data_IF_735849725235
#
_entry.id   IF_735849725235
#
_cell.length_a   1.000
_cell.length_b   1.000
_cell.length_c   1.000
_cell.angle_alpha   90.00
_cell.angle_beta   90.00
_cell.angle_gamma   90.00
#
_symmetry.space_group_name_H-M   'P 1'
#
loop_
_entity.id
_entity.type
_entity.pdbx_description
1 polymer ?
#
# COMPACT_ATOMS: atom_id res chain seq x y z
N UNK A 1 20.75 34.28 -53.03
CA UNK A 1 20.67 34.57 -51.41
C UNK A 1 19.44 34.49 -50.29
N UNK A 2 18.46 34.22 -50.75
CA UNK A 2 17.03 33.88 -49.93
C UNK A 2 16.81 32.92 -49.63
N UNK A 3 16.97 31.54 -50.39
CA UNK A 3 16.35 30.34 -49.99
C UNK A 3 16.98 29.52 -49.27
N UNK A 4 18.13 30.01 -48.07
CA UNK A 4 18.66 29.56 -47.18
C UNK A 4 18.16 30.29 -45.70
N UNK A 5 17.49 31.26 -45.40
CA UNK A 5 16.75 31.41 -44.68
C UNK A 5 15.71 31.22 -44.01
N UNK A 6 14.90 30.19 -45.36
CA UNK A 6 13.47 29.53 -44.81
C UNK A 6 13.72 28.30 -44.55
N UNK A 7 14.64 27.38 -44.30
CA UNK A 7 15.33 26.22 -44.02
C UNK A 7 15.88 26.54 -42.74
N UNK A 8 15.94 27.33 -42.20
CA UNK A 8 16.35 27.71 -40.63
C UNK A 8 15.16 27.76 -39.67
N UNK A 9 14.21 28.44 -39.95
CA UNK A 9 13.19 28.50 -39.32
C UNK A 9 12.12 27.02 -38.92
N UNK A 10 12.26 26.73 -40.24
CA UNK A 10 11.68 25.12 -39.76
C UNK A 10 12.01 24.27 -38.33
N UNK A 11 13.31 24.40 -38.25
CA UNK A 11 14.59 23.80 -37.19
C UNK A 11 14.26 24.31 -35.75
N UNK A 12 14.31 25.90 -35.57
CA UNK A 12 13.33 26.35 -34.70
C UNK A 12 12.68 26.45 -33.88
N UNK A 13 11.55 25.94 -34.59
CA UNK A 13 10.00 25.59 -35.03
C UNK A 13 9.93 24.25 -33.80
N UNK A 14 10.68 23.31 -34.26
CA UNK A 14 10.66 22.07 -33.73
C UNK A 14 11.35 22.23 -32.50
N UNK A 15 12.31 22.98 -31.71
CA UNK A 15 13.32 23.16 -30.58
C UNK A 15 11.55 23.38 -29.49
N UNK A 16 10.56 24.46 -29.55
CA UNK A 16 9.56 24.90 -29.40
C UNK A 16 8.76 24.07 -28.81
N UNK A 17 8.53 23.06 -28.85
CA UNK A 17 7.67 21.96 -28.91
C UNK A 17 7.66 21.24 -27.41
N UNK A 18 9.11 21.32 -26.81
CA UNK A 18 9.02 20.95 -25.52
C UNK A 18 9.16 21.97 -24.27
N UNK A 19 8.79 23.45 -24.58
CA UNK A 19 9.13 24.12 -23.95
C UNK A 19 7.63 23.94 -22.84
N UNK A 20 6.93 23.43 -22.94
CA UNK A 20 5.40 23.58 -22.02
C UNK A 20 4.86 22.80 -21.58
N UNK A 21 6.06 21.90 -20.67
CA UNK A 21 5.16 21.27 -19.28
C UNK A 21 5.32 22.17 -18.31
N UNK A 22 3.79 22.04 -18.12
CA UNK A 22 3.75 22.93 -16.63
C UNK A 22 3.97 22.16 -15.58
N UNK A 23 4.96 23.62 -14.71
CA UNK A 23 5.78 23.03 -13.28
C UNK A 23 5.17 22.43 -12.53
N UNK A 24 4.11 22.26 -12.14
CA UNK A 24 3.69 21.33 -11.30
C UNK A 24 3.27 20.10 -11.62
N UNK A 25 3.04 19.84 -12.65
CA UNK A 25 3.24 18.04 -13.64
C UNK A 25 4.26 17.57 -13.40
N UNK A 26 5.50 18.97 -13.33
CA UNK A 26 7.03 17.77 -13.48
C UNK A 26 7.28 17.64 -11.83
N UNK A 27 7.04 18.48 -11.24
CA UNK A 27 7.12 18.51 -9.70
C UNK A 27 6.65 16.74 -9.38
N UNK A 28 4.92 16.82 -9.54
CA UNK A 28 4.44 15.85 -9.27
C UNK A 28 4.97 14.00 -9.86
N UNK A 29 5.77 14.30 -10.72
CA UNK A 29 6.13 13.03 -11.53
C UNK A 29 7.95 12.77 -10.46
N UNK A 30 8.44 14.11 -10.45
CA UNK A 30 9.98 13.89 -9.52
C UNK A 30 9.07 13.35 -8.11
N UNK A 31 7.99 13.86 -7.23
CA UNK A 31 7.66 13.38 -5.85
C UNK A 31 7.32 11.88 -6.12
N UNK A 32 6.29 11.41 -6.94
CA UNK A 32 6.54 9.74 -7.41
C UNK A 32 7.37 9.40 -7.75
N UNK A 33 8.60 9.58 -8.61
CA UNK A 33 9.79 8.84 -8.30
C UNK A 33 10.73 8.62 -7.60
N UNK A 34 10.68 9.76 -6.19
CA UNK A 34 11.17 9.88 -4.97
C UNK A 34 10.42 8.70 -4.55
N UNK A 35 9.11 8.54 -4.46
CA UNK A 35 8.17 7.75 -3.72
C UNK A 35 8.85 6.10 -4.13
N UNK A 36 8.75 5.67 -5.08
CA UNK A 36 9.16 4.63 -5.59
C UNK A 36 10.82 4.06 -5.06
N UNK A 37 11.71 5.25 -5.20
CA UNK A 37 13.16 5.12 -4.69
C UNK A 37 13.05 4.86 -2.93
N UNK A 38 12.44 5.36 -2.11
CA UNK A 38 11.81 4.87 -0.71
C UNK A 38 11.06 3.63 -0.76
N UNK A 39 10.37 3.00 -1.57
CA UNK A 39 10.07 1.89 -1.93
C UNK A 39 11.07 1.21 -1.74
N UNK A 40 11.87 1.08 -2.90
CA UNK A 40 13.02 -0.09 -3.27
C UNK A 40 13.93 0.48 -2.50
N UNK A 41 13.91 1.32 -1.90
CA UNK A 41 15.10 1.63 -0.24
C UNK A 41 14.61 0.82 0.56
N UNK A 42 13.78 0.54 1.48
CA UNK A 42 12.85 0.12 2.56
C UNK A 42 12.46 -1.46 1.82
N UNK A 43 12.17 -1.85 0.83
CA UNK A 43 12.59 -3.06 0.76
C UNK A 43 13.76 -3.80 0.31
N UNK A 44 14.98 -3.10 0.16
CA UNK A 44 16.28 -3.65 0.16
C UNK A 44 16.98 -4.25 1.43
N UNK A 45 16.25 -2.96 2.33
CA UNK A 45 16.83 -3.30 4.17
C UNK A 45 15.76 -4.11 4.96
N UNK A 46 14.65 -4.72 4.20
CA UNK A 46 13.76 -5.96 5.14
C UNK A 46 14.69 -7.21 4.52
N UNK A 47 15.57 -7.43 3.71
CA UNK A 47 16.61 -8.36 3.92
C UNK A 47 15.68 -10.20 3.51
N UNK A 48 14.29 -9.23 2.60
CA UNK A 48 13.55 -10.67 1.70
C UNK A 48 14.35 -11.24 0.98
N UNK A 49 14.13 -12.82 1.03
CA UNK A 49 14.52 -13.05 -0.05
C UNK A 49 13.19 -13.34 -1.66
N UNK A 50 12.17 -12.95 -1.81
CA UNK A 50 11.47 -12.17 -2.56
C UNK A 50 11.87 -11.71 -3.32
N UNK A 51 12.37 -10.46 -3.27
CA UNK A 51 13.18 -9.85 -3.45
C UNK A 51 14.14 -10.05 -4.78
N UNK A 52 14.38 -11.22 -4.69
CA UNK A 52 15.27 -12.05 -5.76
C UNK A 52 14.59 -12.55 -6.94
N UNK A 53 13.43 -12.97 -6.52
CA UNK A 53 12.05 -13.29 -7.77
C UNK A 53 11.65 -12.07 -8.80
N UNK A 54 11.75 -10.74 -8.24
CA UNK A 54 11.90 -9.92 -8.77
C UNK A 54 12.45 -9.25 -10.11
N UNK A 55 13.77 -9.69 -9.85
CA UNK A 55 14.93 -9.39 -11.27
C UNK A 55 14.67 -9.95 -12.43
N UNK A 56 13.87 -10.65 -13.06
CA UNK A 56 13.17 -11.56 -14.61
C UNK A 56 11.89 -10.31 -14.84
N UNK A 57 11.30 -9.67 -13.69
CA UNK A 57 10.54 -8.95 -14.40
C UNK A 57 11.11 -7.65 -15.29
N UNK A 58 10.36 -7.42 -16.44
CA UNK A 58 10.26 -5.97 -16.90
C UNK A 58 10.37 -4.53 -15.81
N UNK A 59 11.85 -3.70 -16.14
CA UNK A 59 11.62 -2.86 -15.37
C UNK A 59 10.49 -2.00 -14.52
N UNK A 60 9.15 -1.83 -15.31
CA UNK A 60 7.87 -1.50 -14.79
C UNK A 60 7.26 -2.24 -14.29
N UNK A 61 7.27 -3.41 -14.31
CA UNK A 61 7.01 -4.18 -13.11
C UNK A 61 7.68 -4.89 -12.08
N UNK A 62 8.78 -4.45 -12.33
CA UNK A 62 9.63 -4.50 -10.98
C UNK A 62 9.95 -3.81 -9.96
N UNK A 63 9.45 -2.01 -10.67
CA UNK A 63 9.37 -1.27 -9.97
C UNK A 63 7.84 -1.08 -9.08
N UNK A 64 6.52 -1.41 -9.76
CA UNK A 64 5.84 -1.87 -8.84
C UNK A 64 5.32 -2.75 -7.63
N UNK A 65 6.31 -3.76 -8.49
CA UNK A 65 6.72 -4.72 -7.48
C UNK A 65 7.20 -4.50 -5.98
N UNK A 66 8.01 -3.30 -6.28
CA UNK A 66 8.78 -2.38 -5.56
C UNK A 66 7.91 -1.81 -3.82
N UNK A 67 6.75 -0.94 -5.01
CA UNK A 67 5.59 -0.10 -4.33
C UNK A 67 4.83 -1.27 -3.60
N UNK A 68 4.31 -2.25 -3.88
CA UNK A 68 3.49 -3.36 -3.34
C UNK A 68 4.00 -4.01 -2.52
N UNK A 69 5.29 -3.86 -2.72
CA UNK A 69 5.92 -5.00 -1.19
C UNK A 69 5.84 -4.03 -0.11
N UNK A 70 6.62 -2.87 -0.55
CA UNK A 70 7.02 -1.52 0.25
C UNK A 70 5.49 -1.33 1.53
N UNK A 71 4.45 -1.49 0.61
CA UNK A 71 2.87 -1.27 1.43
C UNK A 71 2.75 -2.31 2.35
N UNK A 72 2.90 -3.64 1.43
CA UNK A 72 2.48 -4.46 2.64
C UNK A 72 3.63 -5.09 3.56
N UNK A 73 4.82 -4.35 3.49
CA UNK A 73 5.95 -4.24 4.84
C UNK A 73 5.54 -3.71 5.85
N UNK A 74 5.66 -1.97 5.10
CA UNK A 74 4.76 -1.39 6.13
C UNK A 74 3.75 -1.43 7.07
N UNK A 75 2.89 -2.13 6.46
CA UNK A 75 1.39 -2.47 6.87
C UNK A 75 1.79 -3.42 7.98
N UNK A 76 2.32 -4.46 8.08
CA UNK A 76 2.74 -5.70 8.96
C UNK A 76 3.48 -5.25 9.88
N UNK A 77 4.87 -4.33 9.48
CA UNK A 77 5.66 -3.74 10.58
C UNK A 77 4.83 -2.67 11.68
N UNK A 78 3.41 -1.94 11.19
CA UNK A 78 2.69 -1.36 12.13
C UNK A 78 2.56 -2.44 13.39
N UNK A 79 1.95 -4.03 13.33
CA UNK A 79 1.25 -4.32 14.52
C UNK A 79 2.53 -5.33 15.11
N UNK A 80 3.47 -5.60 13.81
CA UNK A 80 4.45 -6.52 14.79
C UNK A 80 5.73 -5.75 15.32
N UNK A 81 5.83 -4.37 14.92
CA UNK A 81 7.30 -3.88 15.74
C UNK A 81 6.55 -2.34 15.93
N UNK A 82 5.33 -2.32 16.23
CA UNK A 82 4.81 -1.20 16.64
C UNK A 82 6.12 0.08 17.37
N UNK A 83 6.10 1.31 17.54
CA UNK A 83 6.86 2.08 17.54
C UNK A 83 6.49 2.53 19.38
N UNK A 84 7.37 2.80 20.22
CA UNK A 84 6.87 2.86 21.48
C UNK A 84 6.00 4.25 21.95
N UNK A 85 5.22 3.69 22.49
CA UNK A 85 4.13 4.71 23.30
C UNK A 85 2.87 4.50 21.81
N UNK A 86 2.90 4.06 20.52
CA UNK A 86 1.61 3.90 19.37
C UNK A 86 0.88 2.64 19.89
N UNK A 87 -0.32 3.04 19.63
CA UNK A 87 -1.37 2.20 19.46
C UNK A 87 -1.49 1.40 18.22
N UNK A 88 -0.86 0.15 17.80
CA UNK A 88 -1.01 -0.18 16.99
C UNK A 88 -2.25 -0.10 16.16
N UNK A 89 -3.76 -0.02 17.01
CA UNK A 89 -4.93 -0.35 16.29
C UNK A 89 -5.11 1.37 15.85
N UNK A 90 -4.71 2.39 16.16
CA UNK A 90 -4.96 4.12 15.82
C UNK A 90 -3.93 3.74 14.73
N UNK A 91 -2.81 3.28 14.85
CA UNK A 91 -1.79 3.23 13.76
C UNK A 91 -1.98 3.10 12.18
N UNK A 92 -2.72 1.70 12.25
CA UNK A 92 -3.54 0.95 11.18
C UNK A 92 -4.78 1.85 10.85
N UNK A 93 -5.62 2.22 11.67
CA UNK A 93 -6.59 3.24 10.77
C UNK A 93 -5.94 4.35 10.39
N UNK A 94 -5.16 4.90 10.94
CA UNK A 94 -4.39 6.50 10.16
C UNK A 94 -3.62 5.82 8.79
N UNK A 95 -3.03 4.80 8.90
CA UNK A 95 -2.81 4.05 7.80
C UNK A 95 -3.80 4.06 6.82
N UNK A 96 -5.33 3.50 7.19
CA UNK A 96 -6.48 2.91 6.39
C UNK A 96 -6.65 4.52 5.70
N UNK A 97 -6.46 4.89 6.37
CA UNK A 97 -7.14 6.33 5.72
C UNK A 97 -6.03 7.28 5.18
N UNK A 98 -5.03 6.95 5.22
CA UNK A 98 -3.62 7.87 4.27
C UNK A 98 -3.83 6.75 2.57
N UNK A 99 -3.84 5.39 2.55
CA UNK A 99 -4.53 4.89 1.83
C UNK A 99 -5.55 5.16 0.90
N UNK A 100 -6.22 5.30 1.92
CA UNK A 100 -7.66 5.67 1.11
C UNK A 100 -8.04 7.13 0.22
N UNK A 101 -7.22 8.36 0.86
CA UNK A 101 -6.58 9.73 0.44
C UNK A 101 -5.80 9.55 -0.66
N UNK A 102 -4.68 8.43 -0.83
CA UNK A 102 -3.56 8.60 -1.48
C UNK A 102 -4.19 7.94 -2.79
N UNK A 103 -5.39 7.01 -2.93
CA UNK A 103 -5.77 6.63 -4.21
C UNK A 103 -7.01 7.03 -4.28
N UNK A 104 -7.71 7.73 -3.86
CA UNK A 104 -9.25 8.53 -3.82
C UNK A 104 -9.54 9.53 -4.51
N UNK A 105 -8.21 9.43 -5.67
CA UNK A 105 -8.49 10.34 -6.84
C UNK A 105 -8.88 9.20 -7.75
N UNK A 106 -9.31 8.00 -7.59
CA UNK A 106 -10.62 7.26 -8.38
C UNK A 106 -11.31 6.72 -7.21
N UNK A 107 -13.13 7.33 -7.71
CA UNK A 107 -14.17 7.04 -6.61
C UNK A 107 -14.64 5.23 -6.38
N UNK A 108 -13.66 5.06 -5.36
CA UNK A 108 -14.59 3.63 -5.11
C UNK A 108 -16.23 3.67 -5.24
N UNK A 109 -16.49 2.42 -6.29
CA UNK A 109 -17.77 2.10 -6.21
C UNK A 109 -18.74 2.42 -4.96
N UNK A 110 -19.48 2.48 -4.78
CA UNK A 110 -20.66 2.87 -4.09
C UNK A 110 -20.78 1.33 -3.80
N UNK A 111 -20.44 0.32 -2.46
CA UNK A 111 -21.48 -0.81 -2.28
C UNK A 111 -23.02 0.01 -1.39
N UNK A 112 -23.70 -0.43 -2.66
CA UNK A 112 -25.01 -0.28 -2.65
C UNK A 112 -25.82 -1.78 -2.32
N UNK A 113 -26.34 -1.32 -1.12
CA UNK A 113 -26.72 -2.58 -0.42
C UNK A 113 -26.77 -3.96 0.19
N UNK A 114 -26.45 -3.93 1.25
CA UNK A 114 -26.76 -5.09 2.28
C UNK A 114 -27.23 -4.10 3.24
N UNK A 115 -28.69 -3.90 3.24
CA UNK A 115 -29.37 -2.98 4.76
C UNK A 115 -29.82 -4.10 5.93
N UNK A 116 -30.33 -3.63 6.98
CA UNK A 116 -31.08 -4.29 8.29
C UNK A 116 -30.43 -4.69 8.53
N UNK A 117 -30.46 -4.21 10.14
CA UNK A 117 -31.20 -3.32 11.17
C UNK A 117 -30.61 -2.90 12.35
N UNK A 118 -30.48 -2.03 13.30
CA UNK A 118 -30.51 -1.82 15.06
C UNK A 118 -30.08 -1.00 15.15
N UNK A 119 -30.47 0.39 15.22
CA UNK A 119 -29.95 1.69 16.46
C UNK A 119 -30.33 0.70 17.46
N UNK A 120 -29.31 1.39 18.19
CA UNK A 120 -29.63 2.71 19.86
C UNK A 120 -28.94 2.63 20.45
N UNK A 121 -28.85 3.48 21.65
CA UNK A 121 -28.14 3.99 22.65
C UNK A 121 -26.65 3.80 23.23
N UNK A 122 -26.22 5.14 23.69
CA UNK A 122 -26.84 6.43 24.24
C UNK A 122 -25.28 7.06 24.96
N UNK A 123 -25.16 8.60 24.96
CA UNK A 123 -24.77 9.51 25.31
C UNK A 123 -23.93 9.26 27.13
N UNK A 124 -23.12 9.07 27.33
CA UNK A 124 -23.03 9.65 28.68
C UNK A 124 -21.25 10.33 28.73
N UNK A 125 -21.16 11.46 29.16
CA UNK A 125 -20.12 12.10 29.30
C UNK A 125 -19.74 12.55 30.80
N UNK A 126 -18.57 12.47 31.25
CA UNK A 126 -18.13 12.91 32.23
C UNK A 126 -16.05 12.33 31.91
N UNK A 127 -15.43 13.35 31.93
CA UNK A 127 -15.01 14.63 32.39
C UNK A 127 -13.63 14.79 32.35
N UNK A 128 -13.32 16.02 31.72
CA UNK A 128 -11.70 16.54 31.65
C UNK A 128 -11.05 17.11 33.15
N UNK A 129 -10.04 16.33 33.46
CA UNK A 129 -8.55 17.71 34.07
C UNK A 129 -7.63 17.50 33.57
N UNK A 130 -6.83 18.53 33.88
CA UNK A 130 -5.56 18.66 32.72
C UNK A 130 -4.43 18.21 33.56
N UNK A 131 -3.35 17.98 32.99
CA UNK A 131 -1.88 18.70 33.45
C UNK A 131 -1.10 18.35 32.24
N UNK A 132 -1.11 19.69 31.50
CA UNK A 132 -0.02 19.66 30.34
C UNK A 132 1.51 19.38 30.90
N UNK A 133 2.33 18.83 30.07
CA UNK A 133 3.58 18.66 30.07
C UNK A 133 4.14 19.03 28.59
N UNK A 134 4.95 19.92 28.11
CA UNK A 134 4.88 21.01 26.97
C UNK A 134 6.01 20.26 26.18
N UNK A 135 5.36 19.81 24.82
CA UNK A 135 6.36 20.04 23.71
C UNK A 135 5.35 20.19 23.07
N UNK A 136 6.02 21.39 21.78
CA UNK A 136 4.96 21.84 20.92
C UNK A 136 4.79 21.24 19.49
N UNK A 137 3.39 20.74 19.67
CA UNK A 137 3.13 20.09 18.31
C UNK A 137 3.52 20.49 17.02
N UNK A 138 4.82 19.94 16.27
CA UNK A 138 4.72 20.27 15.02
C UNK A 138 3.49 20.36 14.44
N UNK A 139 3.77 21.79 13.41
CA UNK A 139 2.12 22.11 12.73
C UNK A 139 1.39 20.93 12.29
N UNK A 140 0.30 20.61 11.90
CA UNK A 140 -0.53 18.95 11.30
C UNK A 140 0.34 19.09 10.24
N UNK A 141 0.73 20.28 8.79
CA UNK A 141 1.00 20.17 7.70
C UNK A 141 2.83 19.48 8.18
N UNK A 142 3.80 19.74 9.06
CA UNK A 142 4.45 19.22 9.10
C UNK A 142 4.76 17.87 9.61
N UNK A 143 3.85 17.38 10.62
CA UNK A 143 3.73 15.55 10.86
C UNK A 143 3.31 14.88 9.33
N UNK A 144 2.23 15.49 8.54
CA UNK A 144 2.37 15.19 6.82
C UNK A 144 2.96 14.62 6.30
N UNK A 145 3.85 15.65 5.98
CA UNK A 145 5.31 15.41 5.15
C UNK A 145 6.35 14.28 5.58
N UNK A 146 6.55 13.72 6.73
CA UNK A 146 7.15 12.84 7.38
C UNK A 146 6.50 11.41 7.88
N UNK A 147 4.79 11.79 7.30
CA UNK A 147 4.39 10.70 8.15
C UNK A 147 5.09 9.32 6.64
N UNK A 148 5.43 7.99 7.08
CA UNK A 148 5.74 6.97 6.05
C UNK A 148 4.70 6.89 4.97
N UNK A 149 3.56 7.13 5.23
CA UNK A 149 2.29 7.38 3.84
C UNK A 149 2.88 8.22 2.82
N UNK A 150 2.58 9.79 3.63
CA UNK A 150 3.82 10.70 2.70
C UNK A 150 4.91 10.07 1.41
N UNK A 151 5.36 9.53 2.13
CA UNK A 151 6.65 8.50 1.28
C UNK A 151 6.43 7.59 0.55
N UNK A 152 5.46 6.75 1.12
CA UNK A 152 5.22 5.46 0.65
C UNK A 152 4.38 5.23 -0.06
N UNK A 153 3.33 5.99 -0.43
CA UNK A 153 1.70 6.01 -0.75
C UNK A 153 1.81 6.54 -2.25
N UNK A 154 2.32 7.50 -2.88
CA UNK A 154 2.39 7.52 -3.96
C UNK A 154 2.89 6.94 -5.41
N UNK A 155 3.94 6.46 -4.88
CA UNK A 155 4.47 4.91 -5.86
C UNK A 155 3.40 3.98 -5.94
N UNK A 156 2.57 3.74 -4.47
CA UNK A 156 1.64 3.15 -4.79
C UNK A 156 0.36 3.15 -5.07
N UNK A 157 -0.06 4.40 -5.44
CA UNK A 157 -1.06 4.88 -6.22
C UNK A 157 -0.89 4.61 -7.40
N UNK A 158 0.16 5.64 -7.76
CA UNK A 158 1.21 5.30 -9.10
C UNK A 158 0.37 4.01 -10.14
N UNK A 159 0.84 2.76 -8.90
CA UNK A 159 1.06 1.40 -9.80
C UNK A 159 -0.37 1.01 -9.68
N UNK A 160 -1.15 1.42 -8.54
CA UNK A 160 -2.53 1.16 -8.71
C UNK A 160 -3.29 1.53 -10.14
N UNK A 161 -3.21 2.60 -10.37
CA UNK A 161 -3.50 3.39 -11.47
C UNK A 161 -2.91 2.66 -12.64
N UNK A 162 -1.64 2.56 -13.29
CA UNK A 162 -0.97 2.04 -13.96
C UNK A 162 -1.36 0.85 -14.38
N UNK A 163 -1.54 -0.12 -13.42
CA UNK A 163 -1.76 -1.70 -13.48
C UNK A 163 -3.16 -2.17 -13.61
N UNK A 164 -4.09 -1.29 -13.34
CA UNK A 164 -5.30 -1.18 -12.69
C UNK A 164 -5.71 -2.16 -11.78
N UNK A 165 -4.80 -1.94 -10.81
CA UNK A 165 -5.06 -2.68 -9.27
C UNK A 165 -6.39 -2.65 -8.64
N UNK A 166 -7.54 -3.88 -8.22
CA UNK A 166 -8.28 -3.40 -7.66
C UNK A 166 -8.20 -2.87 -6.42
N UNK A 167 -8.47 -2.02 -6.15
CA UNK A 167 -7.89 -1.26 -4.43
C UNK A 167 -8.69 -1.63 -3.49
N UNK A 168 -9.66 -2.68 -3.61
CA UNK A 168 -10.31 -3.39 -2.55
C UNK A 168 -9.44 -4.80 -2.01
N UNK A 169 -8.42 -4.60 -3.27
CA UNK A 169 -7.35 -5.65 -2.34
C UNK A 169 -6.40 -5.46 -1.56
N UNK A 170 -6.11 -3.85 -1.45
CA UNK A 170 -5.10 -3.55 -0.29
C UNK A 170 -5.71 -3.22 0.51
N UNK A 171 -7.26 -3.22 0.47
CA UNK A 171 -7.76 -2.88 1.99
C UNK A 171 -7.93 -4.22 2.35
N UNK A 172 -8.30 -5.10 1.85
CA UNK A 172 -8.00 -6.77 2.40
C UNK A 172 -6.73 -6.83 3.07
N UNK A 173 -5.65 -6.51 3.14
CA UNK A 173 -4.17 -6.73 3.00
C UNK A 173 -3.98 -6.00 4.15
N UNK A 174 -4.86 -4.25 4.76
CA UNK A 174 -5.19 -4.11 6.07
C UNK A 174 -5.74 -5.19 7.21
N UNK A 175 -7.12 -4.80 6.34
CA UNK A 175 -8.06 -6.09 7.55
C UNK A 175 -6.85 -7.30 7.69
N UNK A 176 -6.56 -8.03 6.83
CA UNK A 176 -5.93 -9.25 7.16
C UNK A 176 -5.15 -9.08 8.68
N UNK A 177 -4.21 -7.71 8.45
CA UNK A 177 -3.14 -7.57 9.35
C UNK A 177 -3.95 -7.11 10.35
N UNK A 178 -5.52 -6.37 10.37
CA UNK A 178 -5.89 -6.11 12.08
C UNK A 178 -6.38 -6.95 12.91
N UNK A 179 -6.76 -8.33 11.53
CA UNK A 179 -7.20 -9.37 12.79
C UNK A 179 -5.72 -9.99 13.83
N UNK A 180 -4.70 -9.39 13.34
CA UNK A 180 -3.27 -10.17 14.09
C UNK A 180 -2.93 -8.71 15.38
N UNK A 181 -4.27 -8.03 15.45
CA UNK A 181 -3.79 -6.83 16.67
C UNK A 181 -4.64 -7.66 18.18
N UNK A 182 -5.15 -8.98 17.81
CA UNK A 182 -6.16 -10.33 18.87
C UNK A 182 -5.04 -10.90 18.75
N UNK A 183 -4.55 -11.64 20.33
CA UNK A 183 -4.01 -13.27 20.18
C UNK A 183 -5.17 -13.92 19.35
N UNK A 184 -4.71 -15.17 18.27
CA UNK A 184 -5.91 -16.15 17.61
C UNK A 184 -5.52 -17.20 18.44
N UNK A 185 -6.87 -18.30 17.80
CA UNK A 185 -6.40 -19.71 17.81
C UNK A 185 -8.17 -19.71 16.72
N UNK A 186 -7.21 -20.56 16.07
CA UNK A 186 -8.11 -20.39 14.48
C UNK A 186 -8.80 -22.14 15.25
N UNK A 187 -10.49 -21.98 15.01
CA UNK A 187 -11.02 -23.63 16.05
C UNK A 187 -11.33 -24.19 14.46
N UNK A 188 -10.96 -24.02 13.28
CA UNK A 188 -11.06 -24.96 11.91
C UNK A 188 -10.05 -24.13 11.02
N UNK A 189 -9.94 -24.63 10.26
CA UNK A 189 -8.89 -25.17 8.64
C UNK A 189 -9.64 -23.68 7.71
N UNK A 190 -10.82 -23.77 7.89
CA UNK A 190 -11.62 -22.58 6.98
C UNK A 190 -11.44 -21.18 7.49
N UNK A 191 -11.12 -20.85 8.91
CA UNK A 191 -11.08 -19.68 9.32
C UNK A 191 -9.40 -19.50 9.52
N UNK A 192 -8.66 -20.56 8.97
CA UNK A 192 -7.38 -20.29 8.42
C UNK A 192 -7.46 -19.94 7.36
N UNK A 193 -7.44 -20.24 6.44
CA UNK A 193 -8.02 -20.21 5.11
C UNK A 193 -8.49 -18.65 4.70
N UNK A 194 -9.55 -18.15 5.38
CA UNK A 194 -10.03 -16.62 5.61
C UNK A 194 -8.68 -15.88 5.90
N UNK A 195 -7.98 -16.11 6.67
CA UNK A 195 -6.78 -15.31 7.30
C UNK A 195 -5.91 -15.09 5.85
N UNK A 196 -5.95 -16.51 5.99
CA UNK A 196 -4.45 -16.22 5.03
C UNK A 196 -5.11 -15.73 3.37
N UNK A 197 -6.26 -15.87 2.97
CA UNK A 197 -6.56 -15.16 1.93
C UNK A 197 -6.21 -13.60 2.10
N UNK A 198 -7.17 -13.01 3.22
CA UNK A 198 -6.93 -11.63 3.28
C UNK A 198 -5.55 -10.93 3.18
N UNK A 199 -4.39 -11.82 3.70
CA UNK A 199 -3.09 -11.47 3.96
C UNK A 199 -2.05 -11.85 2.64
N UNK A 200 -2.31 -12.18 2.02
CA UNK A 200 -1.65 -13.29 0.95
C UNK A 200 -2.51 -13.73 -0.45
N UNK A 201 -3.47 -13.86 -0.47
CA UNK A 201 -4.17 -14.43 -1.19
C UNK A 201 -4.35 -12.62 -1.99
N UNK A 202 -4.88 -12.10 -1.19
CA UNK A 202 -4.79 -10.52 -2.25
C UNK A 202 -3.93 -9.65 -2.57
N UNK A 203 -2.64 -10.34 -2.03
CA UNK A 203 -1.66 -9.84 -2.38
C UNK A 203 -1.09 -10.36 -3.79
N UNK A 204 -1.50 -12.10 -4.12
CA UNK A 204 -1.14 -12.49 -5.60
C UNK A 204 -2.47 -11.96 -6.16
N UNK A 205 -3.39 -11.60 -5.80
CA UNK A 205 -4.26 -11.31 -6.96
C UNK A 205 -3.86 -9.87 -7.21
N UNK A 206 -3.46 -8.87 -6.88
CA UNK A 206 -2.84 -8.01 -7.11
C UNK A 206 -1.18 -8.05 -7.82
N UNK A 207 -0.42 -9.13 -7.88
CA UNK A 207 0.49 -9.27 -8.52
C UNK A 207 0.10 -9.80 -9.84
N UNK A 208 -0.87 -10.23 -10.18
CA UNK A 208 -1.36 -10.73 -11.43
C UNK A 208 -1.71 -9.89 -12.39
N UNK A 209 -2.38 -8.73 -11.54
CA UNK A 209 -2.20 -7.60 -12.37
C UNK A 209 -1.11 -6.48 -12.82
N UNK A 210 0.03 -6.37 -12.08
CA UNK A 210 1.41 -5.84 -12.54
C UNK A 210 1.59 -7.10 -13.60
N UNK A 211 1.68 -8.15 -13.34
CA UNK A 211 2.83 -8.96 -14.20
C UNK A 211 1.69 -8.86 -15.75
N UNK A 212 0.98 -8.49 -15.61
CA UNK A 212 -0.14 -8.52 -17.29
C UNK A 212 -1.39 -9.53 -17.54
N UNK A 213 -1.25 -10.13 -16.69
CA UNK A 213 -2.54 -11.51 -16.62
C UNK A 213 -3.95 -10.99 -16.77
N UNK A 214 -4.55 -10.78 -17.33
CA UNK A 214 -6.18 -10.46 -17.76
C UNK A 214 -7.16 -11.66 -17.73
N UNK A 215 -6.62 -12.94 -18.10
CA UNK A 215 -7.28 -14.15 -18.45
C UNK A 215 -8.18 -14.18 -16.49
N UNK A 216 -9.59 -14.65 -16.51
CA UNK A 216 -9.77 -14.85 -15.43
C UNK A 216 -9.59 -16.44 -14.54
N UNK A 217 -8.65 -16.99 -15.66
CA UNK A 217 -7.99 -18.71 -15.16
C UNK A 217 -6.42 -18.17 -14.54
N UNK A 218 -6.04 -16.89 -14.94
CA UNK A 218 -5.32 -16.65 -14.01
C UNK A 218 -5.10 -16.20 -12.21
N UNK A 219 -6.41 -15.91 -12.08
CA UNK A 219 -6.71 -15.19 -11.03
C UNK A 219 -7.03 -16.36 -9.40
N UNK A 220 -7.47 -17.35 -9.71
CA UNK A 220 -7.49 -18.34 -9.04
C UNK A 220 -5.93 -19.43 -8.51
N UNK A 221 -5.24 -19.60 -9.48
CA UNK A 221 -4.09 -19.81 -9.22
C UNK A 221 -3.35 -18.87 -8.26
N UNK A 222 -2.98 -18.01 -8.38
CA UNK A 222 -3.14 -16.68 -7.77
C UNK A 222 -3.13 -16.63 -6.39
N UNK A 223 -4.07 -16.79 -6.17
CA UNK A 223 -4.59 -16.55 -5.04
C UNK A 223 -4.15 -17.98 -3.84
N UNK A 224 -4.23 -19.23 -4.68
CA UNK A 224 -4.02 -20.00 -4.17
C UNK A 224 -2.43 -20.11 -4.27
N UNK A 225 -1.63 -19.68 -5.18
CA UNK A 225 0.04 -19.27 -4.40
C UNK A 225 -0.05 -18.23 -3.27
N UNK A 226 -0.63 -17.56 -3.12
CA UNK A 226 -0.17 -16.68 -1.58
C UNK A 226 -0.96 -17.62 -0.67
N UNK A 227 -2.32 -18.43 -0.62
CA UNK A 227 -2.24 -19.17 0.04
C UNK A 227 -1.49 -20.02 0.80
N UNK A 228 -0.25 -20.57 -0.22
CA UNK A 228 0.66 -21.87 -0.26
C UNK A 228 1.70 -21.09 0.29
N UNK A 229 2.03 -20.13 0.13
CA UNK A 229 3.14 -19.27 0.63
C UNK A 229 2.91 -18.63 1.89
N UNK A 230 1.64 -18.27 2.34
CA UNK A 230 1.35 -17.78 3.75
C UNK A 230 1.55 -19.33 4.73
N UNK A 231 0.41 -20.12 4.15
CA UNK A 231 0.87 -21.61 5.11
C UNK A 231 2.30 -21.77 5.17
N UNK A 232 2.85 -22.27 4.00
CA UNK A 232 4.61 -21.86 4.12
C UNK A 232 5.37 -21.37 5.59
N UNK A 233 4.60 -19.71 5.29
CA UNK A 233 5.27 -19.49 6.36
C UNK A 233 4.53 -19.59 7.79
N UNK A 234 3.78 -19.82 7.77
CA UNK A 234 2.85 -20.55 9.50
C UNK A 234 3.84 -21.69 9.40
N UNK A 235 4.10 -22.64 8.83
CA UNK A 235 4.73 -23.92 9.26
C UNK A 235 6.17 -23.63 9.79
N UNK A 236 6.89 -22.71 8.84
CA UNK A 236 8.36 -22.61 9.11
C UNK A 236 8.21 -21.54 10.62
N UNK A 237 7.14 -21.00 10.80
CA UNK A 237 7.74 -19.90 12.24
C UNK A 237 6.74 -20.43 13.32
N UNK A 238 5.96 -21.76 12.65
CA UNK A 238 5.02 -22.42 14.20
C UNK A 238 5.86 -22.02 15.62
N UNK A 239 7.65 -22.43 15.82
CA UNK A 239 7.65 -22.25 17.23
C UNK A 239 7.75 -20.85 17.96
N UNK A 240 7.79 -19.93 16.94
CA UNK A 240 8.20 -18.40 17.47
C UNK A 240 6.86 -18.13 17.89
N UNK A 241 6.19 -18.17 16.68
CA UNK A 241 4.57 -18.18 16.80
C UNK A 241 3.93 -18.73 18.11
N UNK A 242 4.22 -19.97 18.42
CA UNK A 242 3.63 -20.36 19.61
C UNK A 242 4.55 -19.75 21.06
N UNK A 243 5.77 -18.97 21.05
CA UNK A 243 6.45 -18.29 22.28
C UNK A 243 5.48 -17.01 22.11
N UNK A 244 4.86 -16.30 21.03
CA UNK A 244 4.27 -15.09 21.23
C UNK A 244 2.68 -15.00 21.48
N UNK A 245 1.97 -15.96 21.79
CA UNK A 245 1.09 -16.46 22.00
C UNK A 245 -0.08 -16.90 20.90
N UNK A 246 0.75 -16.92 19.88
CA UNK A 246 -0.29 -17.26 18.15
C UNK A 246 -0.16 -18.96 18.28
N UNK A 247 -1.60 -19.26 17.40
CA UNK A 247 -1.75 -20.62 17.41
C UNK A 247 -2.89 -20.97 16.22
#
# INVERSE_FOLDING_TARGET
MDQVRHHLAVLVASSARHAGRKPAMTARRDAIDESYRACRSLVRRSGSNFTGAFWMLPARQRRAMYALYAFMRHTDDLVDQPAAGNDPAAALACWRNQLAAAIGNQPYGSARAVAGAGADAGAHALGRTAAESRATPASADERCTMSPGAVLLPALADTVAQFRIPTKLLFEVIEGVEMDLHPRRFARFADLEQYCDRVAGAVGLACIHIWGFRSPAAFEPARQCGLAMQLTNILRDLGEDLRQGRL
#
